data_IF_728936753158
#
_entry.id   IF_728936753158
#
_cell.length_a   1.000
_cell.length_b   1.000
_cell.length_c   1.000
_cell.angle_alpha   90.00
_cell.angle_beta   90.00
_cell.angle_gamma   90.00
#
_symmetry.space_group_name_H-M   'P 1'
#
loop_
_entity.id
_entity.type
_entity.pdbx_description
1 polymer ?
#
# COMPACT_ATOMS: atom_id res chain seq x y z
N UNK A 1 25.47 4.67 -14.06
CA UNK A 1 24.41 5.78 -14.71
C UNK A 1 23.02 5.73 -14.94
N UNK A 2 22.27 5.99 -15.12
CA UNK A 2 20.91 6.32 -15.35
C UNK A 2 21.38 6.74 -16.54
N UNK A 3 20.49 6.17 -17.55
CA UNK A 3 20.40 6.83 -19.34
C UNK A 3 19.26 7.89 -18.87
N UNK A 4 20.11 8.97 -19.63
CA UNK A 4 19.42 10.43 -19.44
C UNK A 4 17.76 10.59 -20.15
N UNK A 5 17.49 9.45 -21.05
CA UNK A 5 16.31 9.72 -21.71
C UNK A 5 15.06 8.92 -21.06
N UNK A 6 13.96 9.65 -20.95
CA UNK A 6 13.04 8.90 -20.05
C UNK A 6 12.45 7.19 -21.21
N UNK A 7 11.50 7.12 -20.84
CA UNK A 7 11.04 5.36 -21.93
C UNK A 7 10.35 6.10 -22.91
N UNK A 8 9.37 6.98 -22.82
CA UNK A 8 8.80 7.97 -23.54
C UNK A 8 9.55 8.23 -24.65
N UNK A 9 10.85 9.34 -24.43
CA UNK A 9 11.34 9.75 -25.16
C UNK A 9 12.07 8.43 -26.21
N UNK A 10 12.61 7.46 -25.44
CA UNK A 10 12.96 6.31 -26.34
C UNK A 10 12.40 5.82 -27.15
N UNK A 11 10.97 5.44 -26.97
CA UNK A 11 10.08 4.86 -27.48
C UNK A 11 10.21 5.71 -28.73
N UNK A 12 9.84 7.22 -28.41
CA UNK A 12 9.63 8.26 -29.61
C UNK A 12 10.88 8.09 -31.11
N UNK A 13 12.14 8.32 -30.30
CA UNK A 13 13.13 7.87 -31.43
C UNK A 13 13.24 6.44 -31.58
N UNK A 14 12.79 5.47 -31.00
CA UNK A 14 12.69 4.09 -31.97
C UNK A 14 11.59 4.31 -33.16
N UNK A 15 10.17 4.69 -32.90
CA UNK A 15 9.32 5.05 -33.79
C UNK A 15 9.95 5.94 -35.03
N UNK A 16 10.85 7.29 -34.86
CA UNK A 16 11.14 8.10 -35.99
C UNK A 16 12.61 7.21 -36.65
N UNK A 17 13.25 6.52 -35.89
CA UNK A 17 14.43 5.37 -36.64
C UNK A 17 13.27 4.11 -37.72
N UNK A 18 12.62 3.87 -37.09
CA UNK A 18 11.40 2.35 -37.70
C UNK A 18 10.97 3.59 -38.91
N UNK A 19 10.11 4.47 -38.93
CA UNK A 19 9.97 5.43 -40.12
C UNK A 19 11.23 5.64 -40.77
N UNK A 20 12.17 5.99 -41.13
CA UNK A 20 13.48 6.12 -42.01
C UNK A 20 13.68 4.80 -42.38
N UNK A 21 13.96 3.83 -42.19
CA UNK A 21 14.55 2.64 -42.06
C UNK A 21 13.15 1.92 -43.17
N UNK A 22 11.90 2.35 -43.16
CA UNK A 22 10.74 2.01 -44.15
C UNK A 22 10.85 2.77 -45.12
N UNK A 23 11.65 4.11 -45.22
CA UNK A 23 11.68 5.02 -46.34
C UNK A 23 12.56 4.28 -47.63
N UNK A 24 12.46 4.45 -48.79
CA UNK A 24 13.11 4.38 -49.79
C UNK A 24 14.10 5.53 -49.88
N UNK A 25 14.37 6.34 -49.31
CA UNK A 25 15.31 7.49 -49.64
C UNK A 25 16.54 7.38 -48.99
N UNK A 26 16.61 5.95 -48.40
CA UNK A 26 18.28 5.83 -47.66
C UNK A 26 19.25 4.66 -48.72
N UNK A 27 20.18 4.80 -48.90
CA UNK A 27 21.13 4.22 -49.56
C UNK A 27 21.61 3.14 -48.78
N UNK A 28 22.44 2.31 -48.72
CA UNK A 28 22.90 0.86 -47.74
C UNK A 28 23.73 1.66 -46.55
N UNK A 29 24.40 2.52 -46.92
CA UNK A 29 25.55 3.08 -45.56
C UNK A 29 24.59 3.74 -44.48
N UNK A 30 23.72 4.62 -45.07
CA UNK A 30 22.78 5.39 -44.24
C UNK A 30 21.60 4.21 -43.71
N UNK A 31 21.13 2.87 -44.39
CA UNK A 31 20.71 2.09 -43.35
C UNK A 31 21.13 1.44 -42.20
N UNK A 32 23.25 1.13 -42.91
CA UNK A 32 23.87 -0.19 -41.96
C UNK A 32 23.32 1.46 -40.41
N UNK A 33 23.68 2.30 -40.48
CA UNK A 33 23.94 3.20 -39.52
C UNK A 33 22.49 3.98 -39.02
N UNK A 34 21.53 3.77 -39.46
CA UNK A 34 20.29 3.69 -39.08
C UNK A 34 19.90 2.19 -38.07
N UNK A 35 20.49 1.05 -38.69
CA UNK A 35 20.30 -0.15 -37.68
C UNK A 35 21.14 0.02 -36.74
N UNK A 36 22.10 0.04 -36.59
CA UNK A 36 22.91 0.99 -35.54
C UNK A 36 21.94 1.29 -34.36
N UNK A 37 21.74 2.06 -34.68
CA UNK A 37 21.05 3.46 -33.68
C UNK A 37 19.67 2.42 -33.13
N UNK A 38 19.22 2.09 -34.43
CA UNK A 38 17.82 1.49 -33.93
C UNK A 38 18.31 0.17 -32.80
N UNK A 39 19.06 -0.58 -32.53
CA UNK A 39 19.75 -1.68 -32.28
C UNK A 39 20.21 -1.26 -31.01
N UNK A 40 20.99 -0.01 -30.70
CA UNK A 40 21.15 1.08 -29.55
C UNK A 40 20.03 1.04 -29.02
N UNK A 41 18.93 1.96 -29.42
CA UNK A 41 18.07 2.25 -29.05
C UNK A 41 17.06 1.10 -28.30
N UNK A 42 16.44 0.19 -29.10
CA UNK A 42 16.33 -1.31 -28.08
C UNK A 42 16.48 -1.66 -27.51
N UNK A 43 17.76 -2.24 -26.85
CA UNK A 43 18.51 -2.30 -25.76
C UNK A 43 18.70 -1.31 -25.13
N UNK A 44 18.00 0.51 -24.83
CA UNK A 44 18.18 1.31 -23.80
C UNK A 44 16.38 1.02 -23.52
N UNK A 45 15.53 0.43 -24.69
CA UNK A 45 14.69 0.37 -24.40
C UNK A 45 13.79 -0.77 -23.55
N UNK A 46 14.97 -1.74 -23.39
CA UNK A 46 14.80 -2.97 -22.85
C UNK A 46 14.75 -2.68 -21.65
N UNK A 47 16.18 -1.89 -21.16
CA UNK A 47 16.77 -1.43 -19.70
C UNK A 47 16.11 -1.16 -18.90
N UNK A 48 15.57 0.22 -19.90
CA UNK A 48 14.21 1.29 -19.10
C UNK A 48 12.94 0.20 -18.64
N UNK A 49 12.61 -0.32 -19.78
CA UNK A 49 11.64 -1.38 -19.12
C UNK A 49 11.90 -2.53 -18.22
N UNK A 50 12.99 -3.22 -17.81
CA UNK A 50 13.28 -3.67 -16.62
C UNK A 50 13.48 -2.75 -15.16
N UNK A 51 13.65 -1.74 -15.27
CA UNK A 51 13.93 -0.80 -14.41
C UNK A 51 12.73 -0.05 -14.27
N UNK A 52 11.51 -0.11 -14.61
CA UNK A 52 10.59 -0.31 -14.83
C UNK A 52 9.46 -0.64 -14.17
N UNK A 53 9.98 -2.06 -14.51
CA UNK A 53 9.34 -3.23 -13.95
C UNK A 53 9.82 -3.37 -12.56
N UNK A 54 10.51 -3.38 -11.93
CA UNK A 54 11.75 -3.70 -10.76
C UNK A 54 11.11 -2.50 -9.52
N UNK A 55 10.62 -1.06 -10.27
CA UNK A 55 10.03 0.35 -9.46
C UNK A 55 8.68 -0.53 -8.97
N UNK A 56 8.25 -1.17 -10.00
CA UNK A 56 6.29 -1.69 -9.47
C UNK A 56 6.51 -2.83 -8.56
N UNK A 57 7.65 -3.76 -8.67
CA UNK A 57 7.72 -4.94 -7.73
C UNK A 57 8.41 -4.07 -6.46
N UNK A 58 8.59 -3.63 -6.39
CA UNK A 58 9.48 -2.71 -5.04
C UNK A 58 7.98 -1.60 -4.31
N UNK A 59 7.45 -1.34 -5.25
CA UNK A 59 5.68 -0.80 -4.89
C UNK A 59 5.15 -1.44 -4.31
N UNK A 60 4.91 -2.88 -5.07
CA UNK A 60 4.44 -3.90 -4.42
C UNK A 60 4.54 -4.95 -2.82
N UNK A 61 5.53 -4.68 -2.94
CA UNK A 61 6.33 -5.15 -1.40
C UNK A 61 6.34 -4.16 -0.60
N UNK A 62 6.40 -3.47 -0.55
CA UNK A 62 5.72 -1.82 0.25
C UNK A 62 4.56 -1.95 0.85
N UNK A 63 3.70 -2.42 -0.26
CA UNK A 63 1.99 -2.67 -0.24
C UNK A 63 1.81 -3.33 0.73
N UNK A 64 2.26 -4.99 0.58
CA UNK A 64 2.33 -6.07 1.41
C UNK A 64 2.71 -5.68 2.55
N UNK A 65 4.06 -5.09 2.97
CA UNK A 65 4.41 -4.85 4.48
C UNK A 65 3.59 -3.98 4.90
N UNK A 66 2.79 -2.75 4.58
CA UNK A 66 1.95 -1.85 5.00
C UNK A 66 0.45 -2.85 5.45
N UNK A 67 0.51 -3.51 4.15
CA UNK A 67 -1.06 -4.73 4.62
C UNK A 67 -0.62 -5.36 6.09
N UNK A 68 0.53 -5.88 6.29
CA UNK A 68 0.69 -6.75 7.55
C UNK A 68 0.90 -5.73 8.62
N UNK A 69 1.26 -4.10 8.80
CA UNK A 69 1.58 -3.19 9.49
C UNK A 69 -0.26 -3.09 10.10
N UNK A 70 -1.09 -3.06 9.20
CA UNK A 70 -2.76 -2.63 9.17
C UNK A 70 -2.86 -3.58 10.26
N UNK A 71 -2.89 -4.62 9.38
CA UNK A 71 -3.69 -6.43 9.99
C UNK A 71 -3.04 -6.26 11.64
N UNK A 72 -1.65 -6.08 12.07
CA UNK A 72 -0.89 -6.25 13.29
C UNK A 72 -2.01 -5.17 14.23
N UNK A 73 -1.56 -3.95 13.65
CA UNK A 73 -2.44 -2.66 14.14
C UNK A 73 -4.38 -3.13 14.83
N UNK A 74 -4.97 -3.49 13.85
CA UNK A 74 -6.19 -4.25 13.97
C UNK A 74 -6.08 -4.97 14.73
N UNK A 75 -5.48 -6.25 15.00
CA UNK A 75 -5.35 -7.17 16.00
C UNK A 75 -4.97 -6.98 17.37
N UNK A 76 -4.60 -6.00 17.32
CA UNK A 76 -4.05 -4.77 18.76
C UNK A 76 -5.08 -4.35 19.11
N UNK A 77 -5.73 -3.71 18.22
CA UNK A 77 -7.34 -3.16 18.41
C UNK A 77 -8.24 -3.89 18.96
N UNK A 78 -8.46 -4.66 18.33
CA UNK A 78 -9.50 -5.70 18.76
C UNK A 78 -9.15 -6.74 20.21
N UNK A 79 -7.53 -6.57 20.38
CA UNK A 79 -7.42 -7.29 21.76
C UNK A 79 -7.79 -6.10 22.95
N UNK A 80 -7.86 -5.19 22.50
CA UNK A 80 -8.00 -3.78 24.06
C UNK A 80 -9.61 -3.81 23.78
N UNK A 81 -10.42 -3.89 22.61
CA UNK A 81 -11.86 -3.78 22.87
C UNK A 81 -12.36 -4.78 23.28
N UNK A 82 -11.83 -5.75 23.21
CA UNK A 82 -12.36 -7.06 23.90
C UNK A 82 -11.79 -7.11 25.71
N UNK A 83 -10.86 -6.53 25.50
CA UNK A 83 -10.28 -6.70 26.77
C UNK A 83 -11.23 -5.59 28.31
N UNK A 84 -11.48 -4.28 27.15
CA UNK A 84 -12.90 -3.58 27.68
C UNK A 84 -14.29 -4.36 27.72
N UNK A 85 -14.40 -5.13 27.02
CA UNK A 85 -15.49 -5.40 27.43
C UNK A 85 -15.76 -6.35 28.27
N UNK A 86 -14.26 -7.55 28.69
CA UNK A 86 -14.46 -8.22 29.35
C UNK A 86 -14.23 -7.34 31.33
N UNK A 87 -14.00 -6.35 31.23
CA UNK A 87 -13.50 -5.62 32.44
C UNK A 87 -14.85 -4.91 32.46
N UNK A 88 -15.89 -4.21 31.63
CA UNK A 88 -17.23 -4.19 32.02
C UNK A 88 -18.10 -5.35 32.62
N UNK A 89 -17.77 -6.34 31.58
CA UNK A 89 -18.46 -7.73 32.15
C UNK A 89 -18.29 -7.86 33.71
N UNK A 90 -17.07 -7.65 33.88
CA UNK A 90 -16.73 -7.64 35.86
C UNK A 90 -17.93 -7.20 36.63
N UNK A 91 -18.18 -5.80 36.46
CA UNK A 91 -19.07 -5.05 36.87
C UNK A 91 -20.56 -5.47 36.37
N UNK A 92 -21.31 -5.92 35.01
CA UNK A 92 -22.50 -5.98 35.20
C UNK A 92 -22.38 -7.10 36.37
N UNK A 93 -22.03 -8.16 35.71
CA UNK A 93 -22.04 -9.45 36.37
C UNK A 93 -21.95 -9.71 37.93
N UNK A 94 -21.34 -8.27 38.71
CA UNK A 94 -21.22 -8.46 39.93
C UNK A 94 -22.82 -7.53 40.46
N UNK A 95 -23.48 -6.93 39.88
CA UNK A 95 -24.46 -6.47 39.58
C UNK A 95 -25.49 -7.17 39.90
N UNK A 96 -25.26 -8.00 38.43
CA UNK A 96 -26.32 -9.09 38.35
C UNK A 96 -26.40 -10.57 39.05
N UNK A 97 -25.31 -10.67 40.01
CA UNK A 97 -25.37 -11.88 40.81
C UNK A 97 -25.58 -11.05 42.21
N UNK A 98 -25.89 -10.03 42.15
CA UNK A 98 -26.04 -9.34 43.54
C UNK A 98 -25.33 -8.82 44.35
N UNK A 99 -23.94 -9.04 43.65
CA UNK A 99 -23.02 -9.20 44.89
C UNK A 99 -22.76 -7.47 45.49
N UNK A 100 -22.99 -6.97 44.66
CA UNK A 100 -23.49 -5.34 44.96
C UNK A 100 -24.71 -4.88 45.23
N UNK A 101 -24.87 -4.22 45.86
CA UNK A 101 -26.67 -3.77 45.96
C UNK A 101 -26.57 -2.58 45.09
N UNK A 102 -26.10 -1.85 44.81
CA UNK A 102 -26.32 -0.80 43.92
C UNK A 102 -24.89 -0.42 43.15
N UNK A 103 -25.49 0.26 42.36
CA UNK A 103 -24.18 1.00 41.10
C UNK A 103 -23.37 1.34 41.92
N UNK A 104 -22.21 0.68 41.21
CA UNK A 104 -20.56 1.13 41.64
C UNK A 104 -20.46 2.36 41.88
N UNK A 105 -19.72 3.03 43.10
CA UNK A 105 -19.34 4.47 43.33
C UNK A 105 -17.96 4.22 43.59
N UNK A 106 -17.29 5.33 43.11
CA UNK A 106 -15.51 4.91 43.45
C UNK A 106 -15.15 6.48 43.70
N UNK A 107 -14.01 6.49 44.12
CA UNK A 107 -13.49 8.03 44.43
C UNK A 107 -13.66 9.15 43.69
N UNK A 108 -13.53 8.46 42.05
CA UNK A 108 -14.01 9.61 41.30
C UNK A 108 -14.99 8.94 40.40
N UNK A 109 -15.65 8.10 40.00
CA UNK A 109 -16.13 7.89 39.57
C UNK A 109 -17.43 7.06 39.81
N UNK A 110 -18.65 7.04 39.10
CA UNK A 110 -19.62 6.75 39.55
C UNK A 110 -20.41 5.91 38.26
N UNK A 111 -21.26 5.07 38.10
CA UNK A 111 -21.64 4.07 36.88
C UNK A 111 -23.17 3.88 37.21
N UNK A 112 -24.14 4.21 36.44
CA UNK A 112 -25.76 3.36 36.27
C UNK A 112 -25.93 2.65 35.62
N UNK A 113 -26.93 1.75 35.63
CA UNK A 113 -27.50 0.38 34.90
C UNK A 113 -27.45 1.71 33.52
N UNK A 114 -28.26 2.23 33.11
CA UNK A 114 -27.85 2.42 31.75
C UNK A 114 -26.59 2.82 31.24
N UNK A 115 -26.05 3.70 32.29
CA UNK A 115 -24.67 3.99 31.19
C UNK A 115 -23.42 3.23 31.47
N UNK A 116 -23.61 1.96 32.46
CA UNK A 116 -23.00 1.07 32.09
C UNK A 116 -23.11 0.07 30.36
N UNK A 117 -24.25 -0.04 30.38
CA UNK A 117 -24.98 -0.56 28.48
C UNK A 117 -24.43 0.58 27.26
N UNK A 118 -24.79 1.90 27.46
CA UNK A 118 -24.71 2.36 26.41
C UNK A 118 -23.15 3.10 26.31
N UNK A 119 -23.02 3.68 27.45
CA UNK A 119 -21.68 5.09 27.97
C UNK A 119 -20.07 3.26 27.86
N UNK A 120 -20.47 2.97 28.74
CA UNK A 120 -19.27 2.30 28.57
C UNK A 120 -18.75 0.93 27.46
N UNK A 121 -20.36 0.92 26.54
CA UNK A 121 -20.22 0.26 25.53
C UNK A 121 -19.75 0.58 24.22
N UNK A 122 -20.37 1.42 24.19
CA UNK A 122 -20.00 2.67 23.18
C UNK A 122 -19.68 3.94 22.72
N UNK A 123 -17.97 3.65 23.42
CA UNK A 123 -17.05 4.73 23.40
C UNK A 123 -16.64 5.13 22.21
#
# INVERSE_FOLDING_TARGET
>A
MADPLTYNQILENCREIDDLLQSDDLNEEEKEEMEYIWNNLKSREESKFDAIINVIKDCDKQIQLRQREINELKQNQDYWKNKRKNIINIIKTAYENKLISSMPTGNKYQATIKSVRSKLIDN
#
